data_IF_678044114289
#
_entry.id   IF_678044114289
#
_cell.length_a   1.000
_cell.length_b   1.000
_cell.length_c   1.000
_cell.angle_alpha   90.00
_cell.angle_beta   90.00
_cell.angle_gamma   90.00
#
_symmetry.space_group_name_H-M   'P 1'
#
loop_
_entity.id
_entity.type
_entity.pdbx_description
1 polymer ?
#
# COMPACT_ATOMS: atom_id res chain seq x y z
N UNK A 1 4.66 36.63 53.97
CA UNK A 1 3.82 35.34 53.47
C UNK A 1 4.36 35.58 51.81
N UNK A 2 5.09 34.48 51.50
CA UNK A 2 5.31 34.62 49.80
C UNK A 2 3.95 34.44 49.02
N UNK A 3 3.90 35.58 48.20
CA UNK A 3 3.07 35.78 47.10
C UNK A 3 3.25 34.70 46.52
N UNK A 4 1.71 33.73 45.77
CA UNK A 4 1.70 32.53 44.70
C UNK A 4 2.32 32.73 43.51
N UNK A 5 3.05 32.50 42.70
CA UNK A 5 3.12 32.28 41.82
C UNK A 5 4.72 33.25 41.75
N UNK A 6 5.66 34.06 42.81
CA UNK A 6 6.95 34.49 43.24
C UNK A 6 8.18 33.94 42.09
N UNK A 7 8.31 34.96 41.20
CA UNK A 7 9.94 34.71 40.32
C UNK A 7 10.66 34.28 40.76
N UNK A 8 11.28 33.15 40.05
CA UNK A 8 12.03 31.72 40.23
C UNK A 8 13.27 32.58 40.11
N UNK A 9 14.35 32.99 40.81
CA UNK A 9 15.23 33.74 41.04
C UNK A 9 16.47 32.91 41.00
N UNK A 10 16.53 32.06 41.21
CA UNK A 10 17.69 31.08 40.49
C UNK A 10 17.18 29.67 40.20
N UNK A 11 17.46 29.71 38.81
CA UNK A 11 17.26 28.07 38.03
C UNK A 11 17.53 27.25 38.90
N UNK A 12 17.60 26.25 39.14
CA UNK A 12 17.70 25.15 39.94
C UNK A 12 18.74 24.03 39.17
N UNK A 13 19.67 24.53 38.08
CA UNK A 13 20.80 23.80 37.35
C UNK A 13 21.14 24.98 36.91
N UNK A 14 21.18 26.31 37.61
CA UNK A 14 22.06 27.67 37.67
C UNK A 14 22.04 27.94 35.89
N UNK A 15 22.61 29.02 35.94
CA UNK A 15 22.77 29.50 34.32
C UNK A 15 23.77 28.51 33.43
N UNK A 16 24.12 27.53 33.72
CA UNK A 16 25.46 26.58 33.14
C UNK A 16 24.56 25.52 32.48
N UNK A 17 23.01 25.04 32.25
CA UNK A 17 22.13 24.10 31.88
C UNK A 17 21.86 24.38 30.73
N UNK A 18 22.60 24.14 29.84
CA UNK A 18 22.53 23.70 28.29
C UNK A 18 21.45 22.79 28.28
N UNK A 19 19.80 22.80 27.92
CA UNK A 19 19.28 21.49 27.65
C UNK A 19 19.74 21.45 26.06
N UNK A 20 20.10 19.46 26.36
CA UNK A 20 20.73 19.28 25.21
C UNK A 20 19.86 19.29 23.65
N UNK A 21 18.47 19.74 24.01
CA UNK A 21 17.39 19.41 22.52
C UNK A 21 17.08 21.01 22.81
N UNK A 22 15.89 20.77 21.97
CA UNK A 22 14.54 21.74 22.31
C UNK A 22 13.60 21.81 23.63
N UNK A 23 13.37 22.71 23.85
CA UNK A 23 12.52 22.80 25.49
C UNK A 23 11.17 21.94 24.79
N UNK A 24 10.86 20.74 25.23
CA UNK A 24 9.47 20.23 24.76
C UNK A 24 8.63 21.24 25.71
N UNK A 25 8.37 20.59 27.33
CA UNK A 25 7.73 21.17 28.36
C UNK A 25 8.12 21.63 29.62
N UNK A 26 7.54 22.25 30.21
CA UNK A 26 7.98 22.91 31.57
C UNK A 26 7.10 23.26 32.46
N UNK A 27 6.75 22.62 34.10
CA UNK A 27 6.00 23.21 34.59
C UNK A 27 6.43 23.85 35.87
N UNK A 28 5.25 24.38 36.47
CA UNK A 28 5.57 25.02 37.74
C UNK A 28 4.62 24.64 38.27
N UNK A 29 4.76 23.73 39.02
CA UNK A 29 4.16 23.17 40.54
C UNK A 29 3.93 23.96 41.75
N UNK A 30 3.25 24.46 42.70
CA UNK A 30 3.29 25.17 43.47
C UNK A 30 2.37 24.07 45.01
N UNK A 31 2.89 24.04 45.94
CA UNK A 31 1.99 23.04 47.08
C UNK A 31 2.02 23.84 47.70
N UNK A 32 0.73 24.34 48.18
CA UNK A 32 0.64 24.93 49.07
C UNK A 32 -0.61 24.11 50.28
N UNK A 33 -0.73 24.10 51.69
CA UNK A 33 -1.59 23.94 52.79
C UNK A 33 -2.84 24.59 51.86
N UNK A 34 -4.10 24.04 52.28
CA UNK A 34 -5.40 24.65 52.73
C UNK A 34 -5.18 26.06 53.53
N UNK A 35 -5.25 27.01 53.06
CA UNK A 35 -6.11 28.68 53.10
C UNK A 35 -5.66 29.69 52.59
N UNK A 36 -5.56 30.87 52.95
CA UNK A 36 -5.48 31.93 52.24
C UNK A 36 -4.64 32.15 50.96
N UNK A 37 -3.32 31.47 51.35
CA UNK A 37 -2.43 31.28 49.97
C UNK A 37 -2.66 30.38 48.78
N UNK A 38 -3.40 29.53 49.20
CA UNK A 38 -4.18 28.72 48.04
C UNK A 38 -5.26 29.40 47.35
N UNK A 39 -5.85 30.10 48.04
CA UNK A 39 -7.10 30.80 47.60
C UNK A 39 -6.83 31.97 46.79
N UNK A 40 -5.47 32.45 47.35
CA UNK A 40 -5.11 33.51 46.27
C UNK A 40 -4.57 33.21 45.07
N UNK A 41 -3.64 31.32 45.21
CA UNK A 41 -3.20 31.03 43.87
C UNK A 41 -4.59 30.44 42.51
N UNK A 42 -5.22 29.95 43.56
CA UNK A 42 -6.61 29.98 42.77
C UNK A 42 -7.07 30.79 42.23
N UNK A 43 -7.03 32.28 42.52
CA UNK A 43 -7.85 33.33 41.65
C UNK A 43 -6.80 33.96 40.80
N UNK A 44 -5.83 33.48 40.79
CA UNK A 44 -4.96 33.67 39.41
C UNK A 44 -4.99 33.14 37.93
N UNK A 45 -5.62 31.94 38.55
CA UNK A 45 -5.96 31.36 36.69
C UNK A 45 -7.42 31.84 36.09
N UNK A 46 -6.85 31.59 35.22
CA UNK A 46 -8.10 31.29 34.19
C UNK A 46 -9.58 31.09 34.08
N UNK A 47 -10.20 31.84 35.04
CA UNK A 47 -11.91 31.02 35.36
C UNK A 47 -12.50 30.40 33.68
N UNK A 48 -11.92 30.77 32.78
CA UNK A 48 -12.67 30.18 31.62
C UNK A 48 -12.21 28.80 31.33
N UNK A 49 -10.43 28.49 31.82
CA UNK A 49 -10.13 27.40 31.30
C UNK A 49 -9.77 26.51 32.80
N UNK A 50 -10.60 27.14 34.15
CA UNK A 50 -10.11 26.27 34.76
C UNK A 50 -10.40 25.27 35.77
N UNK A 51 -9.30 23.98 35.44
CA UNK A 51 -9.94 22.61 35.92
C UNK A 51 -9.59 22.68 37.24
N UNK A 52 -10.64 21.59 38.37
CA UNK A 52 -10.22 21.89 39.66
C UNK A 52 -10.74 20.54 40.32
N UNK A 53 -10.15 19.83 40.90
CA UNK A 53 -10.36 18.67 40.75
C UNK A 53 -10.38 18.33 42.21
N UNK A 54 -10.75 17.77 43.58
CA UNK A 54 -10.42 17.05 44.83
C UNK A 54 -9.78 15.38 44.05
N UNK A 55 -8.45 14.91 44.36
CA UNK A 55 -8.10 13.79 44.52
C UNK A 55 -7.15 12.95 45.70
N UNK A 56 -7.25 12.16 45.58
CA UNK A 56 -6.64 10.98 46.41
C UNK A 56 -7.74 10.75 47.84
N UNK A 57 -9.04 10.94 47.52
CA UNK A 57 -10.20 10.58 48.29
C UNK A 57 -10.35 11.58 49.14
N UNK A 58 -10.17 12.98 48.93
CA UNK A 58 -10.26 14.40 49.47
C UNK A 58 -8.53 15.09 49.86
N UNK A 59 -7.56 13.99 50.18
CA UNK A 59 -6.44 14.40 50.68
C UNK A 59 -5.78 15.39 50.31
N UNK A 60 -6.25 15.95 49.08
CA UNK A 60 -5.74 17.31 48.19
C UNK A 60 -6.62 17.35 47.24
N UNK A 61 -6.79 18.96 46.75
CA UNK A 61 -7.08 19.69 45.66
C UNK A 61 -6.29 19.61 44.29
N UNK A 62 -6.40 19.75 43.25
CA UNK A 62 -5.32 20.07 42.22
C UNK A 62 -6.17 21.32 41.66
N UNK A 63 -5.37 22.24 40.82
CA UNK A 63 -6.07 22.82 40.28
C UNK A 63 -4.85 23.50 38.98
N UNK A 64 -5.59 23.61 37.94
CA UNK A 64 -4.50 24.22 36.51
C UNK A 64 -5.57 25.06 35.70
N UNK A 65 -5.09 25.94 34.91
CA UNK A 65 -5.91 26.07 33.83
C UNK A 65 -5.12 25.95 32.39
N UNK A 66 -4.35 25.29 32.55
CA UNK A 66 -3.13 24.49 31.20
C UNK A 66 -2.32 25.58 30.38
N UNK A 67 -2.49 27.05 30.97
CA UNK A 67 -1.77 27.71 30.47
C UNK A 67 -0.23 27.80 31.14
N UNK A 68 0.48 28.58 30.15
CA UNK A 68 2.07 28.91 30.49
C UNK A 68 1.92 30.36 31.46
N UNK A 69 2.84 30.33 32.31
CA UNK A 69 3.06 31.92 32.89
C UNK A 69 3.77 32.29 31.84
N UNK A 70 5.01 33.79 32.36
CA UNK A 70 4.90 35.12 32.00
C UNK A 70 6.49 34.18 31.75
N UNK A 71 7.00 32.99 32.32
CA UNK A 71 8.12 32.09 31.71
C UNK A 71 8.19 30.67 31.52
N UNK A 72 7.07 30.82 30.43
CA UNK A 72 6.67 29.46 29.74
C UNK A 72 6.33 28.51 30.42
N UNK A 73 6.27 28.27 31.41
CA UNK A 73 6.02 27.13 32.48
C UNK A 73 4.89 27.21 32.91
N UNK A 74 3.68 25.40 32.55
CA UNK A 74 2.76 25.53 32.97
C UNK A 74 2.34 25.51 34.18
N UNK A 75 1.29 26.19 34.41
CA UNK A 75 0.83 26.80 36.11
C UNK A 75 -0.07 25.04 36.81
N UNK A 76 0.28 24.98 37.77
CA UNK A 76 -0.40 23.79 38.48
C UNK A 76 -0.06 24.23 40.03
N UNK A 77 -1.19 23.98 40.58
CA UNK A 77 -1.79 24.32 41.68
C UNK A 77 -2.18 22.67 42.91
N UNK A 78 -1.15 22.15 43.64
CA UNK A 78 -1.64 21.60 44.77
C UNK A 78 -1.53 21.88 45.99
N UNK A 79 -3.08 21.98 46.29
CA UNK A 79 -3.73 22.12 47.60
C UNK A 79 -3.55 20.46 48.67
N UNK A 80 -2.52 20.76 49.31
CA UNK A 80 -2.71 19.56 50.15
C UNK A 80 -3.29 19.55 51.26
N UNK A 81 -4.24 18.67 51.56
CA UNK A 81 -5.35 18.47 52.70
C UNK A 81 -4.83 17.32 53.82
N UNK A 82 -3.59 16.55 53.91
CA UNK A 82 -2.96 15.13 54.53
C UNK A 82 -2.40 14.69 53.85
N UNK A 83 -1.77 14.68 52.77
CA UNK A 83 -1.31 13.90 52.04
C UNK A 83 -0.03 13.59 52.95
N UNK A 84 0.19 11.93 52.59
CA UNK A 84 1.71 11.65 53.23
C UNK A 84 3.07 11.72 52.53
N UNK A 85 4.02 12.31 52.77
CA UNK A 85 5.52 12.62 51.85
C UNK A 85 5.33 11.47 50.50
N UNK A 86 5.08 10.33 51.02
CA UNK A 86 5.01 9.13 49.72
C UNK A 86 4.21 9.81 48.76
N UNK A 87 2.95 10.18 49.24
CA UNK A 87 1.32 10.15 48.46
C UNK A 87 1.67 11.88 48.13
N UNK A 88 2.24 13.09 48.87
CA UNK A 88 2.60 13.75 48.08
C UNK A 88 3.71 13.90 46.46
N UNK A 89 4.90 13.44 46.85
CA UNK A 89 5.79 12.96 45.88
C UNK A 89 5.02 12.37 44.95
N UNK A 90 4.22 11.23 45.10
CA UNK A 90 3.69 10.63 43.63
C UNK A 90 2.77 11.15 43.20
N UNK A 91 2.04 11.94 43.61
CA UNK A 91 0.98 12.87 43.15
C UNK A 91 1.73 14.43 42.45
N UNK A 92 2.68 14.83 43.24
CA UNK A 92 2.98 15.49 42.07
C UNK A 92 3.85 15.00 41.23
N UNK A 93 5.02 13.99 40.97
CA UNK A 93 5.04 12.82 39.64
C UNK A 93 3.82 12.60 38.82
N UNK A 94 2.87 12.59 39.12
CA UNK A 94 1.99 12.32 38.31
C UNK A 94 1.56 13.60 37.77
N UNK A 95 1.45 14.38 38.64
CA UNK A 95 0.73 16.11 37.85
C UNK A 95 2.01 15.99 36.45
N UNK A 96 3.42 16.17 37.01
CA UNK A 96 4.57 16.24 35.93
C UNK A 96 4.22 15.35 34.82
N UNK A 97 4.14 13.94 34.99
CA UNK A 97 3.70 12.95 34.08
C UNK A 97 2.42 13.18 32.86
N UNK A 98 1.85 14.23 33.60
CA UNK A 98 0.54 14.01 32.50
C UNK A 98 0.51 15.30 31.79
N UNK A 99 1.85 16.46 32.18
CA UNK A 99 2.09 17.81 31.95
C UNK A 99 2.98 17.49 30.49
N UNK A 100 3.81 16.58 31.05
CA UNK A 100 4.88 16.06 30.04
C UNK A 100 4.35 15.30 28.85
N UNK A 101 3.33 14.02 29.08
CA UNK A 101 3.29 13.18 27.80
C UNK A 101 2.28 14.32 27.43
N UNK A 102 1.38 14.60 28.09
CA UNK A 102 0.24 15.61 26.86
C UNK A 102 1.19 16.24 25.73
N UNK A 103 2.08 16.99 26.19
CA UNK A 103 2.43 17.82 25.48
C UNK A 103 3.23 17.23 24.44
N UNK A 104 4.11 15.85 24.40
CA UNK A 104 4.70 14.96 23.55
C UNK A 104 4.00 14.20 22.61
N UNK A 105 2.66 14.09 23.58
CA UNK A 105 1.43 13.18 22.48
C UNK A 105 0.70 14.11 21.83
N UNK A 106 0.90 15.40 21.91
CA UNK A 106 0.81 16.65 20.75
C UNK A 106 1.62 16.94 19.72
N UNK A 107 3.08 16.18 19.84
CA UNK A 107 3.87 16.41 18.61
C UNK A 107 3.75 15.59 17.70
N UNK A 108 2.50 15.16 17.27
CA UNK A 108 2.64 14.02 16.13
C UNK A 108 1.71 14.61 15.19
N UNK A 109 0.47 15.90 15.98
CA UNK A 109 -0.73 16.08 15.46
C UNK A 109 -0.54 17.07 13.95
N UNK A 110 0.70 18.20 14.30
CA UNK A 110 1.08 19.13 12.54
C UNK A 110 1.85 17.60 11.45
N UNK A 111 2.34 16.76 12.41
CA UNK A 111 2.54 15.72 11.02
C UNK A 111 1.47 15.03 10.35
N UNK A 112 0.67 14.37 11.05
CA UNK A 112 -0.78 14.07 10.85
C UNK A 112 -1.66 14.97 9.83
N UNK A 113 -1.52 16.50 10.08
CA UNK A 113 -1.90 17.09 9.14
C UNK A 113 -1.42 17.51 7.93
N UNK A 114 0.07 17.82 7.68
CA UNK A 114 0.73 17.38 6.84
C UNK A 114 0.84 16.34 6.04
N UNK A 115 0.52 15.56 6.79
CA UNK A 115 0.51 13.62 5.68
C UNK A 115 -1.09 13.79 5.03
N UNK A 116 -1.82 14.10 5.56
CA UNK A 116 -3.73 13.89 5.10
C UNK A 116 -3.99 14.77 3.82
N UNK A 117 -3.20 15.52 3.13
CA UNK A 117 -3.47 16.11 1.63
C UNK A 117 -2.86 14.87 0.67
N UNK A 118 -1.71 14.29 1.35
CA UNK A 118 -1.09 13.86 0.19
C UNK A 118 -1.91 12.36 0.36
N UNK A 119 -1.82 11.82 1.59
CA UNK A 119 -2.63 10.44 1.63
C UNK A 119 -3.95 10.47 0.78
N UNK A 120 -4.73 11.44 0.68
CA UNK A 120 -5.99 11.70 0.07
C UNK A 120 -5.62 12.11 -1.47
N UNK A 121 -4.14 12.28 -2.04
CA UNK A 121 -3.92 12.53 -3.63
C UNK A 121 -3.66 11.04 -3.72
N UNK A 122 -2.70 10.28 -2.81
CA UNK A 122 -2.45 8.74 -3.30
C UNK A 122 -3.90 7.97 -3.66
N UNK A 123 -5.12 8.14 -2.85
CA UNK A 123 -6.34 7.50 -2.91
C UNK A 123 -6.85 8.39 -3.90
N UNK A 124 -6.82 9.26 -4.47
CA UNK A 124 -7.77 9.64 -5.61
C UNK A 124 -6.77 8.91 -6.46
N UNK A 125 -6.19 9.18 -6.85
CA UNK A 125 -4.90 8.42 -7.62
C UNK A 125 -4.98 6.85 -7.92
N UNK A 126 -5.23 6.17 -6.81
CA UNK A 126 -5.34 4.72 -7.02
C UNK A 126 -6.47 4.96 -7.77
N UNK A 127 -7.59 5.63 -6.96
CA UNK A 127 -9.07 5.34 -7.48
C UNK A 127 -9.21 5.56 -8.72
N UNK A 128 -8.33 6.58 -9.89
CA UNK A 128 -8.48 6.56 -11.13
C UNK A 128 -7.51 5.48 -11.74
N UNK A 129 -6.58 4.55 -11.34
CA UNK A 129 -5.67 3.80 -12.17
C UNK A 129 -6.75 2.75 -11.94
N UNK A 130 -7.73 2.13 -10.62
CA UNK A 130 -8.24 1.03 -10.38
C UNK A 130 -9.77 1.29 -11.39
N UNK A 131 -10.00 2.64 -11.58
CA UNK A 131 -11.38 2.94 -12.80
C UNK A 131 -10.69 2.45 -13.92
N UNK A 132 -9.64 3.00 -14.61
CA UNK A 132 -9.44 2.58 -15.65
C UNK A 132 -8.81 1.16 -15.84
N UNK A 133 -8.18 0.48 -15.12
CA UNK A 133 -8.30 -0.74 -15.33
C UNK A 133 -9.42 -1.86 -15.67
N UNK A 134 -10.64 -1.33 -15.37
CA UNK A 134 -12.07 -2.07 -15.82
C UNK A 134 -12.36 -1.43 -17.14
N UNK A 135 -11.34 -1.19 -17.86
CA UNK A 135 -11.94 -0.25 -19.27
C UNK A 135 -10.89 -1.34 -20.59
N UNK A 136 -9.77 -0.64 -20.42
CA UNK A 136 -8.43 -1.07 -20.82
C UNK A 136 -7.47 -1.64 -20.48
N UNK A 137 -6.96 -2.71 -19.59
CA UNK A 137 -5.97 -2.83 -19.13
C UNK A 137 -4.39 -3.04 -19.80
N UNK A 138 -5.06 -3.72 -21.06
CA UNK A 138 -3.73 -4.16 -22.18
C UNK A 138 -3.12 -3.37 -22.67
N UNK A 139 -3.82 -2.29 -23.09
CA UNK A 139 -2.69 -1.30 -24.21
C UNK A 139 -2.21 -0.69 -23.19
N UNK A 140 -2.14 0.12 -21.31
CA UNK A 140 -1.60 1.13 -20.53
C UNK A 140 -1.05 0.31 -19.69
N UNK A 141 -0.90 -1.27 -19.48
CA UNK A 141 -0.57 -2.03 -18.54
C UNK A 141 0.98 -1.17 -17.19
N UNK A 142 1.92 -1.03 -18.38
CA UNK A 142 3.48 -0.63 -17.99
C UNK A 142 3.31 0.57 -17.24
N UNK A 143 2.52 1.22 -17.96
CA UNK A 143 2.26 2.82 -17.35
C UNK A 143 1.72 2.50 -15.88
N UNK A 144 0.27 2.11 -16.38
CA UNK A 144 -0.48 2.12 -14.80
C UNK A 144 0.33 1.36 -13.50
N UNK A 145 0.88 0.34 -14.31
CA UNK A 145 2.13 -0.65 -12.62
C UNK A 145 2.89 0.17 -12.41
N UNK A 146 3.86 1.68 -13.33
CA UNK A 146 4.51 2.49 -13.08
C UNK A 146 3.92 3.26 -11.99
N UNK A 147 2.70 3.75 -12.22
CA UNK A 147 2.45 4.56 -11.70
C UNK A 147 1.85 3.90 -10.08
N UNK A 148 1.42 3.05 -10.07
CA UNK A 148 1.02 2.07 -8.62
C UNK A 148 2.37 1.99 -7.88
N UNK A 149 3.21 1.53 -8.61
CA UNK A 149 4.55 1.65 -7.83
C UNK A 149 5.24 2.88 -7.52
N UNK A 150 4.58 4.16 -8.29
CA UNK A 150 5.34 5.49 -7.68
C UNK A 150 4.44 5.94 -6.25
N UNK A 151 2.99 5.50 -6.20
CA UNK A 151 2.01 5.68 -5.63
C UNK A 151 2.53 4.96 -3.99
N UNK A 152 2.60 3.32 -4.37
CA UNK A 152 3.42 2.94 -2.90
C UNK A 152 4.84 3.38 -2.59
N UNK A 153 5.52 3.96 -3.42
CA UNK A 153 6.93 4.39 -2.50
C UNK A 153 6.69 5.65 -1.68
N UNK A 154 5.65 6.40 -2.85
CA UNK A 154 5.36 7.85 -1.77
C UNK A 154 4.78 7.48 -0.56
N UNK A 155 3.89 6.74 -0.64
CA UNK A 155 3.41 5.97 0.66
C UNK A 155 3.75 5.37 1.60
N UNK A 156 5.11 4.60 1.05
CA UNK A 156 5.78 3.96 2.42
C UNK A 156 7.36 5.15 2.74
N UNK A 157 7.63 5.97 1.94
CA UNK A 157 8.43 7.10 2.28
C UNK A 157 7.82 7.64 3.73
N UNK A 158 6.05 8.35 3.72
CA UNK A 158 5.70 8.94 4.32
C UNK A 158 5.59 8.10 5.48
N UNK A 159 5.19 6.91 4.94
CA UNK A 159 4.84 6.21 6.55
C UNK A 159 5.96 6.04 7.36
N UNK A 160 7.36 5.52 6.93
CA UNK A 160 8.71 5.56 7.54
C UNK A 160 9.11 6.67 8.38
N UNK A 161 8.46 8.21 7.62
CA UNK A 161 8.87 9.51 8.57
C UNK A 161 8.31 9.42 9.84
N UNK A 162 6.80 8.52 9.65
CA UNK A 162 5.55 9.46 10.64
C UNK A 162 5.28 8.33 11.39
N UNK A 163 5.92 6.86 11.40
CA UNK A 163 5.15 5.92 12.39
C UNK A 163 5.70 5.56 13.67
N UNK A 164 7.36 5.29 14.16
CA UNK A 164 7.63 6.59 15.24
C UNK A 164 6.97 7.49 16.26
N UNK A 165 6.53 8.54 15.49
CA UNK A 165 5.71 9.42 16.07
C UNK A 165 4.53 9.19 16.15
N UNK A 166 3.60 8.37 15.67
CA UNK A 166 2.19 8.04 15.51
C UNK A 166 2.31 7.27 16.69
N UNK A 167 3.05 6.00 17.08
CA UNK A 167 2.93 4.97 18.11
C UNK A 167 3.86 5.52 19.40
N UNK A 168 4.87 6.41 18.93
CA UNK A 168 4.66 6.84 20.60
C UNK A 168 3.92 8.11 21.04
N UNK A 169 3.01 8.92 20.33
CA UNK A 169 1.92 9.75 20.39
C UNK A 169 0.71 8.62 21.07
N UNK A 170 0.72 7.54 20.81
CA UNK A 170 -0.82 6.77 21.35
C UNK A 170 -0.06 6.36 22.22
N UNK A 171 1.28 6.11 22.70
CA UNK A 171 1.49 5.71 24.01
C UNK A 171 1.63 6.42 25.04
N UNK A 172 2.12 7.73 24.91
CA UNK A 172 1.86 9.27 25.38
C UNK A 172 0.35 9.73 25.91
N UNK A 173 -0.45 9.42 25.07
CA UNK A 173 -2.03 9.17 25.35
C UNK A 173 -2.42 8.37 26.25
N UNK A 174 -1.91 7.34 26.14
CA UNK A 174 -2.72 6.40 27.21
C UNK A 174 -1.56 6.58 28.78
N UNK A 175 -0.54 7.15 28.68
CA UNK A 175 0.10 7.09 29.90
C UNK A 175 -0.20 8.55 30.70
N UNK A 176 -1.01 9.53 30.04
CA UNK A 176 -1.65 10.51 31.00
C UNK A 176 -2.85 10.11 31.19
N UNK A 177 -3.43 8.96 30.45
CA UNK A 177 -5.13 8.75 30.96
C UNK A 177 -4.81 7.64 31.72
N UNK A 178 -3.48 6.85 31.90
CA UNK A 178 -3.38 5.98 33.19
C UNK A 178 -3.10 6.76 34.22
N UNK A 179 -2.44 7.78 34.61
CA UNK A 179 -2.56 9.30 35.57
C UNK A 179 -3.27 9.45 35.73
N UNK A 180 -4.34 10.23 34.74
CA UNK A 180 -5.52 11.04 35.41
C UNK A 180 -6.48 10.19 36.01
N UNK A 181 -6.55 8.65 35.28
CA UNK A 181 -7.40 7.78 36.55
C UNK A 181 -6.50 7.70 38.17
N UNK A 182 -5.19 7.22 38.10
CA UNK A 182 -4.70 7.23 39.19
C UNK A 182 -5.11 8.46 39.89
N UNK A 183 -4.56 9.74 39.55
CA UNK A 183 -5.78 10.83 40.71
C UNK A 183 -6.83 10.56 41.52
N UNK A 184 -7.99 9.64 40.83
CA UNK A 184 -9.05 9.65 41.43
C UNK A 184 -10.10 11.23 41.33
N UNK A 185 -9.39 11.62 40.53
CA UNK A 185 -10.56 12.63 40.47
C UNK A 185 -11.71 13.26 40.39
N UNK A 186 -12.22 13.84 41.41
CA UNK A 186 -14.23 14.31 41.99
C UNK A 186 -13.86 15.95 41.00
N UNK A 187 -14.85 16.26 40.87
CA UNK A 187 -14.83 17.48 40.24
C UNK A 187 -15.47 18.38 41.32
N UNK A 188 -14.64 19.96 41.42
CA UNK A 188 -15.28 20.66 42.59
C UNK A 188 -15.22 22.01 41.87
N UNK A 189 -16.52 21.90 41.50
CA UNK A 189 -17.17 23.22 40.79
C UNK A 189 -16.45 23.55 39.25
N UNK A 190 -16.76 22.71 38.63
CA UNK A 190 -16.58 22.86 36.96
C UNK A 190 -16.06 21.60 36.27
N UNK A 191 -14.87 21.77 35.62
CA UNK A 191 -14.30 20.81 34.73
C UNK A 191 -13.29 19.94 35.35
N UNK A 192 -12.80 18.97 35.37
CA UNK A 192 -11.70 17.75 35.70
C UNK A 192 -11.05 18.08 34.87
N UNK A 193 -9.24 18.02 35.52
CA UNK A 193 -7.94 18.02 34.40
C UNK A 193 -8.59 16.71 33.47
N UNK A 194 -9.43 15.69 33.71
CA UNK A 194 -9.92 14.12 32.92
C UNK A 194 -10.51 14.87 31.63
N UNK A 195 -11.52 15.67 31.86
CA UNK A 195 -12.82 15.78 31.12
C UNK A 195 -12.45 17.02 29.95
N UNK A 196 -11.46 18.28 31.49
CA UNK A 196 -10.89 18.99 29.77
C UNK A 196 -9.68 18.39 28.63
N UNK A 197 -8.69 17.69 29.16
CA UNK A 197 -7.63 16.56 28.61
C UNK A 197 -8.63 15.79 27.67
N UNK A 198 -9.84 15.40 27.72
CA UNK A 198 -10.43 14.44 26.53
C UNK A 198 -11.22 15.02 25.71
N UNK A 199 -11.28 16.44 26.08
CA UNK A 199 -11.94 17.45 24.82
C UNK A 199 -10.80 18.07 23.95
N UNK A 200 -9.63 18.76 24.94
CA UNK A 200 -8.70 19.44 24.20
C UNK A 200 -7.35 18.12 23.82
N UNK A 201 -7.46 17.08 24.12
CA UNK A 201 -6.11 16.30 23.43
C UNK A 201 -6.71 15.24 22.37
N UNK A 202 -8.32 14.61 22.78
CA UNK A 202 -8.72 13.48 22.34
C UNK A 202 -8.99 13.58 20.58
N UNK A 203 -9.11 14.65 20.52
CA UNK A 203 -9.56 15.25 18.74
C UNK A 203 -7.91 14.86 18.34
N UNK A 204 -7.22 15.21 18.88
CA UNK A 204 -5.72 15.24 17.97
C UNK A 204 -5.25 13.63 17.89
N UNK A 205 -5.45 13.07 18.81
CA UNK A 205 -5.43 11.56 18.92
C UNK A 205 -6.01 10.72 17.95
N UNK A 206 -7.47 11.18 18.06
CA UNK A 206 -8.28 10.24 16.43
C UNK A 206 -7.68 11.03 15.50
N UNK A 207 -7.11 11.99 15.18
CA UNK A 207 -6.68 12.60 13.89
C UNK A 207 -5.42 12.09 13.90
N UNK A 208 -4.43 11.57 14.21
CA UNK A 208 -2.88 10.67 14.16
C UNK A 208 -3.24 9.12 13.86
N UNK A 209 -3.98 8.72 14.90
CA UNK A 209 -4.96 7.30 14.40
C UNK A 209 -5.54 7.29 13.07
N UNK A 210 -6.61 8.00 12.44
CA UNK A 210 -7.17 8.00 11.51
C UNK A 210 -5.79 8.17 10.17
N UNK A 211 -4.90 9.16 10.19
CA UNK A 211 -3.99 9.39 9.03
C UNK A 211 -3.20 7.75 9.33
N UNK A 212 -2.59 7.20 10.46
CA UNK A 212 -2.09 6.28 10.81
C UNK A 212 -2.98 4.80 9.78
N UNK A 213 -4.11 4.37 10.08
CA UNK A 213 -5.07 3.96 9.47
C UNK A 213 -5.43 4.03 8.21
N UNK A 214 -5.50 4.92 7.43
CA UNK A 214 -5.60 5.11 5.94
C UNK A 214 -4.04 4.85 5.62
N UNK A 215 -2.97 5.04 6.02
CA UNK A 215 -1.86 4.72 5.28
C UNK A 215 -2.02 3.07 5.61
N UNK A 216 -1.48 2.51 6.69
CA UNK A 216 -2.02 0.59 6.37
C UNK A 216 -3.30 0.24 5.33
N UNK A 217 -4.37 1.02 5.78
CA UNK A 217 -5.46 0.52 4.65
C UNK A 217 -4.68 0.58 2.69
N UNK A 218 -4.60 1.73 2.88
CA UNK A 218 -3.88 1.93 1.14
C UNK A 218 -2.31 1.36 1.21
N UNK A 219 -1.91 1.13 1.92
CA UNK A 219 -0.84 -0.19 1.84
C UNK A 219 -1.32 -1.05 1.02
N UNK A 220 -2.27 -1.76 1.74
CA UNK A 220 -3.24 -2.91 1.46
C UNK A 220 -3.73 -2.79 0.32
N UNK A 221 -4.13 -1.86 -0.24
CA UNK A 221 -4.89 -1.63 -1.52
C UNK A 221 -3.87 -1.40 -2.51
N UNK A 222 -2.71 -0.74 -2.74
CA UNK A 222 -2.05 -0.88 -3.40
C UNK A 222 -1.25 -1.88 -3.50
N UNK A 223 -1.23 -2.58 -2.96
CA UNK A 223 -0.40 -3.90 -3.06
C UNK A 223 -1.35 -5.12 -3.77
N UNK A 224 -2.57 -4.86 -3.05
CA UNK A 224 -3.30 -6.32 -3.94
C UNK A 224 -3.91 -5.02 -5.40
N UNK A 225 -3.97 -3.83 -6.18
CA UNK A 225 -4.02 -3.54 -7.28
C UNK A 225 -3.21 -4.35 -7.91
N UNK A 226 -1.82 -3.71 -7.00
CA UNK A 226 -0.73 -3.93 -8.05
C UNK A 226 -0.36 -6.08 -8.22
N UNK A 227 -1.19 -6.58 -7.74
CA UNK A 227 -1.06 -7.97 -7.77
C UNK A 227 -2.01 -8.55 -8.68
N UNK A 228 -2.70 -7.82 -8.37
CA UNK A 228 -4.49 -7.70 -10.13
C UNK A 228 -3.59 -7.38 -11.07
N UNK A 229 -3.17 -6.13 -11.24
CA UNK A 229 -2.96 -5.56 -12.29
C UNK A 229 -1.27 -6.57 -12.94
N UNK A 230 -0.18 -7.42 -11.91
CA UNK A 230 0.31 -8.25 -12.66
C UNK A 230 -0.44 -9.73 -13.19
N UNK A 231 -1.18 -10.08 -12.66
CA UNK A 231 -2.45 -11.00 -12.65
C UNK A 231 -3.20 -10.86 -14.07
N UNK A 232 -3.73 -9.69 -14.48
CA UNK A 232 -4.10 -9.36 -15.62
C UNK A 232 -2.99 -9.50 -16.60
N UNK A 233 -1.69 -8.96 -16.54
CA UNK A 233 -1.31 -8.75 -17.50
C UNK A 233 -0.71 -10.45 -17.98
N UNK A 234 -0.04 -10.99 -17.28
CA UNK A 234 0.03 -12.64 -17.40
C UNK A 234 -0.65 -13.44 -18.33
N UNK A 235 -2.18 -13.23 -17.83
CA UNK A 235 -3.37 -14.31 -18.35
C UNK A 235 -3.46 -13.44 -20.07
N UNK A 236 -3.29 -11.86 -20.61
CA UNK A 236 -3.50 -12.13 -22.11
C UNK A 236 -2.30 -11.90 -22.13
N UNK A 237 -0.97 -11.91 -22.18
CA UNK A 237 0.35 -12.39 -22.48
C UNK A 237 -0.33 -14.27 -22.91
N UNK A 238 -0.52 -14.82 -22.08
CA UNK A 238 -1.40 -16.27 -21.88
C UNK A 238 -2.04 -15.98 -23.30
N UNK A 239 -2.92 -15.34 -23.55
CA UNK A 239 -4.22 -15.20 -24.66
C UNK A 239 -3.19 -14.86 -26.10
N UNK A 240 -2.46 -13.99 -26.20
CA UNK A 240 -2.16 -13.29 -27.29
C UNK A 240 -1.16 -14.56 -27.60
N UNK A 241 -0.33 -15.63 -26.69
CA UNK A 241 0.56 -16.68 -27.20
C UNK A 241 -0.24 -17.82 -28.06
N UNK A 242 -1.56 -17.57 -27.22
CA UNK A 242 -2.27 -18.91 -27.81
C UNK A 242 -3.20 -18.57 -28.79
N UNK A 243 -3.14 -17.43 -29.32
CA UNK A 243 -3.89 -16.86 -30.35
C UNK A 243 -2.94 -16.88 -31.82
N UNK A 244 -1.59 -16.83 -31.23
CA UNK A 244 -0.26 -16.69 -31.86
C UNK A 244 -0.19 -18.53 -32.85
N UNK A 245 0.14 -19.13 -31.74
CA UNK A 245 0.19 -20.62 -31.81
C UNK A 245 -1.18 -21.02 -32.50
N UNK A 246 -1.93 -20.70 -32.44
CA UNK A 246 -3.51 -20.69 -33.20
C UNK A 246 -3.51 -20.16 -34.83
N UNK A 247 -2.79 -19.30 -34.84
CA UNK A 247 -2.51 -18.64 -36.03
C UNK A 247 -1.82 -19.20 -37.24
N UNK A 248 -0.54 -20.12 -36.70
CA UNK A 248 0.52 -20.61 -37.01
C UNK A 248 -0.02 -21.86 -37.38
N UNK A 249 -0.48 -22.59 -36.53
CA UNK A 249 -1.11 -24.20 -36.95
C UNK A 249 -2.26 -24.15 -38.19
N UNK A 250 -3.09 -22.80 -37.99
CA UNK A 250 -3.26 -22.43 -39.22
C UNK A 250 -3.08 -22.53 -39.94
N UNK A 251 -1.81 -21.91 -40.72
CA UNK A 251 -0.96 -21.61 -41.23
C UNK A 251 -0.19 -22.93 -42.25
N UNK A 252 0.17 -23.99 -40.96
CA UNK A 252 0.84 -24.75 -41.05
C UNK A 252 -0.20 -25.85 -42.22
N UNK A 253 -1.23 -25.95 -41.72
CA UNK A 253 -2.58 -26.38 -41.90
C UNK A 253 -2.50 -26.41 -43.52
N UNK A 254 -2.85 -24.85 -43.70
CA UNK A 254 -2.71 -24.72 -45.52
C UNK A 254 -1.61 -24.39 -45.98
N UNK A 255 -0.40 -24.66 -45.92
CA UNK A 255 0.69 -25.10 -46.32
C UNK A 255 0.98 -26.64 -46.99
N UNK A 256 0.48 -27.44 -45.80
CA UNK A 256 0.22 -29.00 -45.87
C UNK A 256 -0.96 -29.25 -46.82
N UNK A 257 -2.12 -28.41 -47.26
CA UNK A 257 -2.80 -28.95 -48.09
C UNK A 257 -2.85 -28.30 -49.65
N UNK A 258 -2.12 -26.91 -49.28
CA UNK A 258 -1.29 -26.39 -50.76
C UNK A 258 -0.16 -27.33 -51.37
N UNK A 259 0.65 -28.00 -50.37
CA UNK A 259 1.44 -29.25 -51.00
C UNK A 259 1.29 -30.42 -51.26
N UNK A 260 -0.12 -30.90 -50.77
CA UNK A 260 -0.53 -32.03 -51.21
C UNK A 260 -1.44 -31.85 -52.49
N UNK A 261 -2.53 -30.73 -52.59
CA UNK A 261 -2.47 -30.25 -54.09
C UNK A 261 -1.32 -30.41 -55.37
N UNK A 262 -0.35 -29.72 -55.29
CA UNK A 262 1.04 -29.55 -55.85
C UNK A 262 1.08 -30.88 -56.07
N UNK A 263 1.18 -32.19 -55.20
CA UNK A 263 1.41 -33.39 -54.86
C UNK A 263 0.91 -34.17 -55.83
N UNK A 264 -0.41 -34.27 -55.87
CA UNK A 264 -1.60 -34.88 -56.82
C UNK A 264 -1.45 -34.49 -58.29
N UNK A 265 -0.76 -33.01 -58.85
CA UNK A 265 -0.73 -32.52 -59.80
C UNK A 265 0.87 -32.89 -60.78
N UNK A 266 1.48 -33.27 -59.73
CA UNK A 266 2.53 -33.76 -60.06
C UNK A 266 2.56 -34.97 -60.38
N UNK A 267 1.50 -36.14 -59.88
CA UNK A 267 1.42 -37.49 -60.72
C UNK A 267 0.84 -37.08 -62.25
N UNK A 268 0.30 -36.42 -62.33
CA UNK A 268 -0.46 -36.34 -63.60
C UNK A 268 0.57 -35.92 -64.59
N UNK A 269 1.69 -34.58 -63.83
CA UNK A 269 2.93 -34.07 -65.04
C UNK A 269 3.73 -35.42 -65.14
N UNK A 270 4.07 -36.15 -64.67
CA UNK A 270 4.80 -37.29 -64.59
C UNK A 270 4.64 -38.69 -65.16
N UNK A 271 3.28 -38.89 -64.90
CA UNK A 271 2.91 -39.86 -65.86
C UNK A 271 2.93 -39.45 -67.15
N UNK A 272 1.91 -38.02 -67.60
CA UNK A 272 2.31 -37.88 -69.01
C UNK A 272 3.83 -37.42 -69.71
N UNK A 273 4.54 -37.33 -68.84
CA UNK A 273 5.92 -37.24 -69.19
C UNK A 273 6.56 -39.04 -69.63
N UNK A 274 6.26 -39.83 -68.86
CA UNK A 274 6.32 -41.01 -68.74
C UNK A 274 5.39 -41.72 -70.13
N UNK A 275 4.41 -41.37 -70.19
CA UNK A 275 3.78 -42.17 -71.54
C UNK A 275 4.83 -41.41 -72.83
N UNK A 276 4.41 -40.09 -72.55
CA UNK A 276 5.62 -39.91 -74.11
C UNK A 276 6.79 -40.89 -74.45
N UNK A 277 8.08 -41.03 -73.24
CA UNK A 277 8.85 -41.48 -73.30
C UNK A 277 8.20 -42.75 -73.98
N UNK A 278 7.54 -43.59 -73.57
CA UNK A 278 7.08 -45.14 -73.76
C UNK A 278 7.01 -44.60 -75.74
N UNK A 279 6.13 -43.83 -75.56
CA UNK A 279 5.64 -43.71 -76.74
C UNK A 279 7.19 -43.37 -78.22
N UNK A 280 7.65 -42.32 -77.39
CA UNK A 280 8.94 -42.27 -78.00
C UNK A 280 10.05 -43.54 -78.83
N UNK A 281 9.79 -44.20 -77.30
CA UNK A 281 10.67 -45.83 -77.55
C UNK A 281 10.23 -46.69 -78.11
N UNK A 282 8.55 -46.81 -78.28
CA UNK A 282 8.16 -47.58 -79.27
C UNK A 282 8.64 -47.16 -81.26
N UNK A 283 8.21 -45.92 -80.84
CA UNK A 283 8.60 -45.06 -82.29
C UNK A 283 10.29 -45.66 -82.63
N UNK A 284 10.76 -45.79 -81.60
CA UNK A 284 12.91 -45.84 -81.98
C UNK A 284 12.43 -47.38 -82.62
N UNK A 285 11.54 -48.69 -81.74
CA UNK A 285 12.08 -50.02 -81.90
C UNK A 285 11.01 -50.30 -83.51
N UNK A 286 12.18 -49.80 -84.87
CA UNK A 286 11.92 -50.50 -85.79
C UNK A 286 10.60 -50.41 -86.32
N UNK A 287 10.37 -50.18 -87.60
CA UNK A 287 9.25 -50.09 -88.63
C UNK A 287 8.42 -51.23 -89.49
N UNK A 288 8.50 -52.73 -88.18
CA UNK A 288 8.13 -54.18 -88.49
C UNK A 288 6.93 -54.65 -87.41
N UNK A 289 6.22 -54.18 -86.97
CA UNK A 289 5.83 -54.22 -85.42
C UNK A 289 4.11 -53.72 -86.03
N UNK A 290 2.88 -54.57 -86.61
CA UNK A 290 1.75 -54.39 -87.11
C UNK A 290 0.85 -52.96 -86.47
N UNK A 291 1.13 -52.25 -86.89
CA UNK A 291 -0.19 -51.13 -86.20
C UNK A 291 -0.91 -51.14 -85.61
N UNK A 292 -1.86 -51.92 -85.66
CA UNK A 292 -3.28 -52.38 -84.90
C UNK A 292 -2.72 -52.67 -83.39
N UNK A 293 -2.17 -53.40 -83.22
CA UNK A 293 -1.44 -53.92 -81.62
C UNK A 293 -0.50 -52.89 -81.18
N UNK A 294 0.05 -51.83 -81.48
CA UNK A 294 0.74 -51.18 -80.88
C UNK A 294 0.13 -50.31 -79.89
N UNK A 295 -0.97 -49.41 -81.04
CA UNK A 295 -1.99 -48.62 -80.81
C UNK A 295 -2.62 -49.13 -79.53
N UNK A 296 -3.50 -50.65 -79.43
CA UNK A 296 -4.21 -50.92 -78.34
C UNK A 296 -2.95 -50.95 -77.24
N UNK A 297 -1.93 -51.84 -77.31
CA UNK A 297 -1.16 -51.55 -76.66
C UNK A 297 -0.10 -50.63 -75.37
N UNK A 298 -0.11 -49.30 -76.73
CA UNK A 298 -0.66 -47.89 -75.63
C UNK A 298 -1.54 -47.66 -75.21
N UNK A 299 -3.04 -47.88 -75.72
CA UNK A 299 -4.04 -47.71 -74.74
C UNK A 299 -3.70 -47.77 -73.56
N UNK A 300 -3.93 -49.41 -73.43
CA UNK A 300 -3.80 -49.99 -72.16
C UNK A 300 -2.69 -49.69 -71.08
N UNK A 301 -1.33 -49.50 -71.91
CA UNK A 301 -0.42 -48.92 -71.09
C UNK A 301 -0.35 -47.92 -70.19
N UNK A 302 -1.19 -46.78 -70.46
CA UNK A 302 -1.75 -45.76 -70.15
C UNK A 302 -2.19 -45.54 -68.62
N UNK A 303 -3.04 -46.41 -68.44
CA UNK A 303 -4.00 -46.58 -66.98
C UNK A 303 -3.39 -47.44 -65.94
N UNK A 304 -2.18 -47.99 -66.90
CA UNK A 304 -1.39 -49.57 -66.03
C UNK A 304 -0.23 -47.89 -65.32
N UNK A 305 -0.07 -47.09 -66.00
CA UNK A 305 1.46 -46.56 -65.77
C UNK A 305 0.54 -45.21 -64.92
N UNK A 306 -0.35 -44.75 -64.60
CA UNK A 306 -1.17 -43.54 -64.02
C UNK A 306 -1.31 -44.36 -62.90
N UNK A 307 -1.65 -45.79 -62.68
CA UNK A 307 -1.76 -46.46 -61.52
C UNK A 307 -0.46 -46.41 -61.00
N UNK A 308 0.20 -47.32 -61.17
CA UNK A 308 1.60 -47.65 -60.92
C UNK A 308 2.33 -46.33 -60.22
N UNK A 309 2.33 -45.19 -60.99
CA UNK A 309 3.18 -44.02 -61.15
C UNK A 309 2.04 -43.37 -58.92
N UNK A 310 0.47 -43.38 -59.43
CA UNK A 310 0.33 -43.15 -58.01
C UNK A 310 0.63 -43.82 -56.89
N UNK A 311 0.75 -45.18 -57.26
CA UNK A 311 0.91 -46.47 -55.85
C UNK A 311 3.11 -46.40 -55.22
N UNK A 312 3.60 -46.13 -56.89
CA UNK A 312 5.44 -45.38 -56.16
C UNK A 312 5.08 -44.43 -55.53
N UNK A 313 4.25 -42.96 -55.73
CA UNK A 313 4.41 -41.73 -54.96
C UNK A 313 3.44 -42.15 -53.83
N UNK A 314 2.72 -42.90 -54.07
CA UNK A 314 1.74 -43.33 -52.69
C UNK A 314 2.90 -44.06 -51.61
N UNK A 315 3.62 -45.12 -51.82
CA UNK A 315 4.47 -45.62 -51.03
C UNK A 315 5.70 -45.19 -50.65
N UNK A 316 6.20 -44.60 -51.29
CA UNK A 316 7.66 -43.97 -50.57
C UNK A 316 7.23 -42.79 -49.69
N UNK A 317 6.28 -42.56 -50.22
CA UNK A 317 5.39 -41.49 -48.62
C UNK A 317 5.58 -42.20 -47.53
N UNK A 318 4.07 -43.17 -47.38
CA UNK A 318 3.99 -43.96 -46.55
C UNK A 318 5.39 -44.27 -45.67
N UNK A 319 6.52 -44.72 -45.96
CA UNK A 319 7.67 -45.17 -45.61
C UNK A 319 8.63 -43.27 -44.69
N UNK A 320 7.91 -42.11 -45.32
CA UNK A 320 8.64 -40.97 -44.99
C UNK A 320 7.87 -40.35 -43.56
N UNK A 321 6.30 -40.92 -43.65
CA UNK A 321 5.44 -40.53 -42.22
C UNK A 321 5.69 -41.23 -41.51
N UNK A 322 6.51 -42.30 -41.34
CA UNK A 322 6.53 -43.21 -40.30
C UNK A 322 7.99 -43.29 -39.68
N UNK A 323 8.95 -42.15 -39.81
CA UNK A 323 10.10 -41.31 -39.46
C UNK A 323 10.02 -40.20 -38.87
#
# INVERSE_FOLDING_TARGET
MAAPWTAIALHPFGGSFHAPGSFISGIRLEIWPEGAQAEAALTSFDGASLCRSRIRDGLAEVATDFRQDGDGLTRMLLIDRGLTDLGRGATVQCLLDIETYRTLAMLALPLAQSLSPEIRAIEEALGAVTQRMKGQVWENADEMLAEITRLASELQANAAQSLYRFGASTAYDFIVSERIATLGEEPIAGETLGSFLERRLAPAMRTCKSVEERQESLSIKLSRTTELLRTWVDVGLARQNTALLTSMDRRVKLQLRLQQTVESLSVAAISYYIVGLINYAAKGLGHDIVEPMLSIALGISVPIIVVSVWFFVRSVRRRHQDS
#
